data_IF_503787702493
#
_entry.id   IF_503787702493
#
_cell.length_a   1.000
_cell.length_b   1.000
_cell.length_c   1.000
_cell.angle_alpha   90.00
_cell.angle_beta   90.00
_cell.angle_gamma   90.00
#
_symmetry.space_group_name_H-M   'P 1'
#
loop_
_entity.id
_entity.type
_entity.pdbx_description
1 polymer ?
#
# COMPACT_ATOMS: atom_id res chain seq x y z
N UNK A 1 -51.16 -9.20 -90.09
CA UNK A 1 -50.81 -8.86 -91.22
C UNK A 1 -51.96 -7.76 -91.72
N UNK A 2 -51.33 -6.59 -91.67
CA UNK A 2 -52.31 -5.43 -92.48
C UNK A 2 -52.71 -6.07 -93.73
N UNK A 3 -53.97 -5.87 -94.06
CA UNK A 3 -54.27 -6.49 -95.46
C UNK A 3 -54.11 -5.01 -96.37
N UNK A 4 -53.43 -4.86 -97.23
CA UNK A 4 -52.91 -3.75 -97.81
C UNK A 4 -54.48 -4.19 -99.14
N UNK A 5 -54.98 -3.21 -98.93
CA UNK A 5 -56.13 -2.93 -99.90
C UNK A 5 -56.36 -1.74 -101.05
N UNK A 6 -56.57 -2.10 -102.18
CA UNK A 6 -56.57 -1.03 -103.28
C UNK A 6 -57.96 -0.58 -103.59
N UNK A 7 -57.87 0.63 -102.96
CA UNK A 7 -59.07 1.60 -103.41
C UNK A 7 -59.83 0.81 -104.56
N UNK A 8 -61.17 0.71 -104.65
CA UNK A 8 -61.81 -0.10 -105.93
C UNK A 8 -61.66 1.38 -106.73
N UNK A 9 -61.86 2.97 -106.62
CA UNK A 9 -61.13 3.81 -107.45
C UNK A 9 -60.14 3.90 -108.65
N UNK A 10 -59.14 3.00 -107.74
CA UNK A 10 -57.96 2.89 -108.59
C UNK A 10 -57.57 1.87 -108.89
N UNK A 11 -58.70 0.61 -108.46
CA UNK A 11 -58.41 -0.87 -108.97
C UNK A 11 -59.41 -0.64 -110.70
N UNK A 12 -60.34 -0.09 -110.41
CA UNK A 12 -61.03 0.08 -112.12
C UNK A 12 -60.13 1.21 -112.59
N UNK A 13 -59.54 2.05 -112.44
CA UNK A 13 -58.39 2.47 -113.61
C UNK A 13 -56.71 2.11 -114.00
N UNK A 14 -56.34 1.07 -112.72
CA UNK A 14 -55.00 0.45 -112.99
C UNK A 14 -55.63 -1.32 -113.64
N UNK A 15 -56.65 -1.72 -113.45
CA UNK A 15 -56.64 -3.06 -114.36
C UNK A 15 -56.70 -4.12 -112.74
N UNK A 16 -57.44 -5.28 -112.94
CA UNK A 16 -57.15 -6.33 -111.84
C UNK A 16 -55.83 -6.83 -111.47
N UNK A 17 -55.02 -7.08 -112.59
CA UNK A 17 -53.84 -7.16 -112.41
C UNK A 17 -52.77 -6.74 -112.02
N UNK A 18 -52.55 -5.11 -112.51
CA UNK A 18 -52.14 -3.97 -112.30
C UNK A 18 -52.09 -3.59 -110.66
N UNK A 19 -53.45 -3.55 -110.51
CA UNK A 19 -54.03 -3.32 -108.73
C UNK A 19 -53.61 -4.73 -108.21
N UNK A 20 -53.32 -6.08 -108.40
CA UNK A 20 -52.36 -7.42 -107.60
C UNK A 20 -51.18 -6.83 -107.57
N UNK A 21 -50.16 -6.40 -108.49
CA UNK A 21 -48.66 -6.27 -108.68
C UNK A 21 -48.47 -4.92 -108.04
N UNK A 22 -49.30 -3.80 -107.80
CA UNK A 22 -49.40 -2.65 -106.95
C UNK A 22 -49.34 -3.14 -105.20
N UNK A 23 -50.66 -3.82 -104.98
CA UNK A 23 -50.66 -4.37 -103.49
C UNK A 23 -49.61 -5.04 -102.82
N UNK A 24 -49.06 -5.98 -103.86
CA UNK A 24 -47.58 -6.85 -103.68
C UNK A 24 -46.08 -5.81 -103.44
N UNK A 25 -46.13 -4.55 -104.25
CA UNK A 25 -45.15 -3.89 -104.37
C UNK A 25 -45.08 -2.82 -102.75
N UNK A 26 -46.73 -2.29 -102.76
CA UNK A 26 -46.88 -2.05 -100.91
C UNK A 26 -46.65 -2.67 -100.11
N UNK A 27 -46.98 -4.01 -99.98
CA UNK A 27 -46.88 -5.18 -99.01
C UNK A 27 -45.12 -5.17 -98.71
N UNK A 28 -44.34 -4.64 -99.89
CA UNK A 28 -42.78 -5.21 -99.64
C UNK A 28 -42.56 -4.17 -99.24
N UNK A 29 -42.74 -2.66 -99.50
CA UNK A 29 -42.41 -1.43 -98.97
C UNK A 29 -43.17 -1.45 -97.38
N UNK A 30 -43.80 -2.26 -96.97
CA UNK A 30 -44.24 -2.25 -95.52
C UNK A 30 -43.17 -2.69 -95.28
N UNK A 31 -43.03 -4.16 -95.66
CA UNK A 31 -42.03 -5.09 -94.61
C UNK A 31 -40.82 -4.70 -94.83
N UNK A 32 -40.34 -3.97 -96.06
CA UNK A 32 -39.27 -3.20 -95.89
C UNK A 32 -38.70 -2.14 -94.74
N UNK A 33 -40.06 -1.28 -94.45
CA UNK A 33 -40.06 -0.32 -93.92
C UNK A 33 -39.93 -0.58 -92.37
N UNK A 34 -40.62 -1.59 -92.31
CA UNK A 34 -40.52 -2.43 -90.46
C UNK A 34 -39.69 -2.93 -89.91
N UNK A 35 -38.61 -3.83 -91.42
CA UNK A 35 -37.22 -4.17 -91.16
C UNK A 35 -36.53 -3.03 -91.24
N UNK A 36 -36.46 -2.65 -91.05
CA UNK A 36 -35.26 -0.82 -91.27
C UNK A 36 -35.97 -0.24 -89.88
N UNK A 37 -37.23 0.14 -89.88
CA UNK A 37 -37.58 0.60 -88.20
C UNK A 37 -37.17 -0.23 -87.12
N UNK A 38 -37.09 -1.99 -87.34
CA UNK A 38 -36.57 -2.53 -86.56
C UNK A 38 -35.10 -2.92 -86.12
N UNK A 39 -34.59 -2.43 -87.05
CA UNK A 39 -33.12 -2.39 -87.23
C UNK A 39 -32.48 -1.02 -86.75
N UNK A 40 -33.04 0.12 -86.71
CA UNK A 40 -33.07 1.52 -86.13
C UNK A 40 -33.00 1.36 -84.80
N UNK A 41 -34.27 0.70 -84.49
CA UNK A 41 -34.69 0.34 -82.91
C UNK A 41 -33.48 -0.21 -81.99
N UNK A 42 -33.51 -1.77 -83.01
CA UNK A 42 -32.20 -2.44 -82.04
C UNK A 42 -30.85 -1.17 -82.22
N UNK A 43 -30.24 -0.71 -83.19
CA UNK A 43 -29.52 0.00 -83.18
C UNK A 43 -29.13 1.00 -82.10
N UNK A 44 -30.27 1.80 -81.89
CA UNK A 44 -30.89 2.82 -80.46
C UNK A 44 -30.55 2.45 -79.37
N UNK A 45 -31.18 1.05 -79.19
CA UNK A 45 -31.19 0.14 -77.77
C UNK A 45 -30.43 0.18 -77.16
N UNK A 46 -28.93 -0.86 -78.31
CA UNK A 46 -27.74 -0.84 -78.34
C UNK A 46 -26.95 0.27 -77.94
N UNK A 47 -26.87 1.29 -78.37
CA UNK A 47 -25.82 2.31 -78.50
C UNK A 47 -26.62 2.99 -76.95
N UNK A 48 -27.90 3.24 -76.71
CA UNK A 48 -28.34 3.20 -75.26
C UNK A 48 -28.11 2.30 -74.31
N UNK A 49 -27.83 1.05 -74.38
CA UNK A 49 -27.37 0.52 -73.70
C UNK A 49 -25.70 0.08 -72.97
N UNK A 50 -24.99 0.10 -74.27
CA UNK A 50 -23.72 0.56 -74.57
C UNK A 50 -23.60 2.02 -73.51
N UNK A 51 -24.23 3.00 -73.75
CA UNK A 51 -23.83 4.23 -72.91
C UNK A 51 -24.09 4.37 -71.40
N UNK A 52 -24.79 3.38 -71.34
CA UNK A 52 -25.51 3.42 -69.74
C UNK A 52 -24.32 2.31 -69.30
N UNK A 53 -24.25 1.26 -69.90
CA UNK A 53 -22.98 0.64 -69.17
C UNK A 53 -21.76 1.28 -68.96
N UNK A 54 -21.04 2.19 -70.25
CA UNK A 54 -20.28 3.05 -69.83
C UNK A 54 -20.70 3.96 -68.58
N UNK A 55 -21.55 4.81 -68.47
CA UNK A 55 -21.75 5.60 -67.38
C UNK A 55 -21.90 4.61 -65.80
N UNK A 56 -22.03 3.88 -65.99
CA UNK A 56 -22.11 3.00 -64.51
C UNK A 56 -20.85 2.34 -64.18
N UNK A 57 -19.82 2.24 -65.30
CA UNK A 57 -18.63 1.73 -64.69
C UNK A 57 -17.81 2.86 -64.34
N UNK A 58 -18.24 3.97 -65.10
CA UNK A 58 -17.00 5.45 -64.31
C UNK A 58 -17.75 5.62 -63.19
N UNK A 59 -19.31 5.03 -62.19
CA UNK A 59 -19.74 5.72 -61.15
C UNK A 59 -19.09 5.01 -60.40
N UNK A 60 -18.89 3.62 -60.73
CA UNK A 60 -18.58 2.61 -60.07
C UNK A 60 -17.15 2.69 -59.53
N UNK A 61 -16.19 3.53 -60.70
CA UNK A 61 -14.47 3.60 -60.76
C UNK A 61 -14.28 4.77 -59.41
N UNK A 62 -15.41 5.87 -60.06
CA UNK A 62 -15.36 7.02 -58.85
C UNK A 62 -15.77 6.76 -57.05
N UNK A 63 -16.74 5.79 -57.43
CA UNK A 63 -16.81 5.64 -55.62
C UNK A 63 -16.06 4.87 -54.97
N UNK A 64 -15.61 3.43 -55.67
CA UNK A 64 -14.28 3.16 -55.58
C UNK A 64 -13.41 4.06 -55.13
N UNK A 65 -12.81 4.71 -55.99
CA UNK A 65 -11.62 5.39 -55.67
C UNK A 65 -12.02 6.93 -54.36
N UNK A 66 -13.08 7.17 -54.18
CA UNK A 66 -13.46 7.76 -52.92
C UNK A 66 -13.48 6.89 -51.64
N UNK A 67 -13.88 5.80 -51.61
CA UNK A 67 -14.16 4.54 -50.89
C UNK A 67 -12.36 4.36 -50.40
N UNK A 68 -11.71 4.53 -51.15
CA UNK A 68 -10.11 3.59 -50.86
C UNK A 68 -9.65 4.98 -50.36
N UNK A 69 -9.83 6.25 -50.91
CA UNK A 69 -9.46 7.80 -50.28
C UNK A 69 -9.88 8.01 -48.81
N UNK A 70 -10.95 7.69 -48.67
CA UNK A 70 -11.81 7.86 -47.28
C UNK A 70 -11.10 6.65 -46.33
N UNK A 71 -10.99 5.30 -47.02
CA UNK A 71 -10.53 4.64 -46.08
C UNK A 71 -9.24 4.55 -45.69
N UNK A 72 -8.10 5.36 -46.58
CA UNK A 72 -6.55 5.98 -46.41
C UNK A 72 -6.64 7.29 -45.37
N UNK A 73 -7.77 7.90 -45.49
CA UNK A 73 -7.62 8.93 -44.45
C UNK A 73 -7.93 8.56 -43.03
N UNK A 74 -9.15 7.49 -42.71
CA UNK A 74 -9.10 7.05 -40.99
C UNK A 74 -8.31 6.51 -41.02
N UNK A 75 -7.85 5.67 -41.72
CA UNK A 75 -6.99 4.71 -41.30
C UNK A 75 -5.10 6.11 -40.68
N UNK A 76 -4.77 6.70 -41.66
CA UNK A 76 -4.27 7.48 -41.15
C UNK A 76 -4.37 8.64 -39.83
N UNK A 77 -6.03 9.08 -39.76
CA UNK A 77 -6.52 8.98 -38.58
C UNK A 77 -6.08 8.51 -37.00
N UNK A 78 -6.35 7.51 -37.20
CA UNK A 78 -6.50 6.14 -36.57
C UNK A 78 -5.09 6.08 -35.66
N UNK A 79 -4.12 5.88 -36.50
CA UNK A 79 -2.86 6.13 -36.64
C UNK A 79 -2.21 7.22 -35.41
N UNK A 80 -3.00 8.12 -35.81
CA UNK A 80 -2.42 9.50 -35.45
C UNK A 80 -2.53 9.44 -33.90
N UNK A 81 -4.11 9.32 -33.61
CA UNK A 81 -4.71 9.30 -32.03
C UNK A 81 -4.16 7.88 -31.39
N UNK A 82 -3.87 6.93 -32.01
CA UNK A 82 -2.89 5.90 -31.07
C UNK A 82 -1.48 6.22 -30.72
N UNK A 83 -0.97 7.17 -31.46
CA UNK A 83 0.24 7.50 -31.45
C UNK A 83 0.35 8.82 -30.23
N UNK A 84 -1.07 9.79 -30.40
CA UNK A 84 -1.30 10.20 -29.35
C UNK A 84 -1.35 9.85 -28.38
N UNK A 85 -2.10 9.02 -28.19
CA UNK A 85 -2.93 8.25 -26.47
C UNK A 85 -1.63 7.55 -26.20
N UNK A 86 -0.43 6.63 -26.59
CA UNK A 86 0.50 6.17 -26.53
C UNK A 86 1.26 6.94 -25.88
N UNK A 87 1.59 8.36 -26.05
CA UNK A 87 2.78 9.01 -25.83
C UNK A 87 2.01 10.09 -24.25
N UNK A 88 0.39 9.63 -24.24
CA UNK A 88 -0.02 10.75 -22.95
C UNK A 88 0.08 9.94 -22.29
N UNK A 89 -0.06 8.38 -22.57
CA UNK A 89 0.02 7.37 -21.41
C UNK A 89 1.43 7.25 -21.20
N UNK A 90 2.17 7.07 -21.57
CA UNK A 90 3.77 7.38 -21.17
C UNK A 90 4.29 8.34 -20.58
N UNK A 91 3.83 9.50 -20.91
CA UNK A 91 3.93 10.82 -19.82
C UNK A 91 3.16 10.81 -18.61
N UNK A 92 1.84 10.53 -18.48
CA UNK A 92 1.22 10.29 -17.04
C UNK A 92 1.92 8.72 -16.17
N UNK A 93 2.41 7.78 -16.72
CA UNK A 93 2.98 6.59 -16.26
C UNK A 93 4.61 7.41 -15.46
N UNK A 94 4.93 8.27 -16.53
CA UNK A 94 6.22 9.09 -15.50
C UNK A 94 6.09 9.92 -14.46
N UNK A 95 5.12 10.53 -14.77
CA UNK A 95 4.58 11.54 -13.73
C UNK A 95 4.43 10.86 -12.27
N UNK A 96 3.24 10.06 -12.20
CA UNK A 96 3.11 9.37 -11.14
C UNK A 96 4.45 8.44 -10.96
N UNK A 97 4.93 7.67 -11.98
CA UNK A 97 6.66 7.61 -11.17
C UNK A 97 7.34 8.32 -10.07
N UNK A 98 7.24 9.43 -10.98
CA UNK A 98 7.92 10.70 -10.08
C UNK A 98 7.31 11.04 -8.79
N UNK A 99 5.95 11.16 -8.60
CA UNK A 99 5.38 11.39 -7.59
C UNK A 99 5.69 10.06 -6.21
N UNK A 100 5.42 9.26 -6.70
CA UNK A 100 5.88 8.17 -5.94
C UNK A 100 7.44 7.98 -5.50
N UNK A 101 7.87 8.51 -6.07
CA UNK A 101 9.71 8.47 -5.70
C UNK A 101 10.03 9.30 -4.57
N UNK A 102 8.98 10.34 -4.56
CA UNK A 102 8.86 11.84 -4.14
C UNK A 102 8.42 11.43 -2.42
N UNK A 103 7.00 10.39 -2.66
CA UNK A 103 6.34 10.42 -1.34
C UNK A 103 7.41 9.80 -0.79
N UNK A 104 7.75 8.55 -1.51
CA UNK A 104 8.70 7.54 -0.65
C UNK A 104 10.00 8.10 -0.03
N UNK A 105 10.27 9.20 -0.27
CA UNK A 105 11.49 9.75 0.14
C UNK A 105 11.28 10.54 0.96
N UNK A 106 9.47 11.45 1.38
CA UNK A 106 9.29 11.90 2.26
C UNK A 106 8.72 10.88 3.90
N UNK A 107 8.19 9.33 3.08
CA UNK A 107 7.91 8.63 4.36
C UNK A 107 9.53 8.31 5.01
N UNK A 108 10.29 8.05 4.16
CA UNK A 108 11.86 7.50 4.50
C UNK A 108 12.15 8.88 5.70
N UNK A 109 12.02 9.70 5.28
CA UNK A 109 12.91 11.04 6.27
C UNK A 109 11.69 11.20 7.37
N UNK A 110 10.63 11.41 7.44
CA UNK A 110 9.82 11.27 8.31
C UNK A 110 9.81 10.03 9.53
N UNK A 111 10.13 8.79 8.99
CA UNK A 111 10.78 7.50 9.38
C UNK A 111 11.83 7.84 10.11
N UNK A 112 13.04 8.40 9.70
CA UNK A 112 14.27 8.65 10.01
C UNK A 112 14.18 9.89 11.26
N UNK A 113 13.13 10.49 11.13
CA UNK A 113 13.03 11.63 12.29
C UNK A 113 12.56 11.05 14.00
N UNK A 114 11.46 10.80 13.39
CA UNK A 114 10.81 9.41 14.55
C UNK A 114 11.87 8.77 15.19
N UNK A 115 12.34 8.07 14.20
CA UNK A 115 13.58 7.36 15.08
C UNK A 115 14.49 8.03 15.62
N UNK A 116 14.80 8.93 15.43
CA UNK A 116 16.24 9.53 16.48
C UNK A 116 15.06 10.32 17.30
N UNK A 117 13.95 10.66 17.35
CA UNK A 117 13.07 11.42 18.57
C UNK A 117 12.84 10.39 19.48
N UNK A 118 12.73 8.58 18.81
CA UNK A 118 12.32 7.33 19.91
C UNK A 118 13.32 7.34 20.68
N UNK A 119 14.62 7.71 20.10
CA UNK A 119 16.38 7.24 20.30
C UNK A 119 16.73 8.51 21.51
N UNK A 120 16.73 9.52 21.52
CA UNK A 120 16.64 10.55 22.40
C UNK A 120 15.82 10.71 23.25
N UNK A 121 14.17 10.48 23.74
CA UNK A 121 13.58 9.98 24.39
C UNK A 121 13.68 8.95 25.50
N UNK A 122 14.50 7.79 24.52
CA UNK A 122 14.83 6.82 25.48
C UNK A 122 16.16 6.86 26.43
N UNK A 123 17.23 7.30 25.93
CA UNK A 123 18.14 8.25 26.50
C UNK A 123 17.82 8.72 27.03
N UNK A 124 16.94 9.86 27.77
CA UNK A 124 16.47 10.48 28.52
C UNK A 124 16.26 10.11 29.59
N UNK A 125 15.02 8.50 29.45
CA UNK A 125 14.46 8.18 30.53
C UNK A 125 15.36 7.71 31.13
N UNK A 126 16.72 6.68 30.47
CA UNK A 126 17.24 5.88 31.33
C UNK A 126 18.31 6.89 31.74
N UNK A 127 18.68 7.73 31.49
CA UNK A 127 19.54 8.63 32.43
C UNK A 127 18.69 9.30 33.67
N UNK A 128 17.49 9.33 33.26
CA UNK A 128 16.29 9.98 34.45
C UNK A 128 16.28 8.75 35.72
N UNK A 129 16.10 7.44 35.37
CA UNK A 129 16.36 6.25 35.72
C UNK A 129 17.47 6.03 36.93
N UNK A 130 18.52 6.15 36.35
CA UNK A 130 19.43 6.01 36.73
C UNK A 130 20.14 6.94 37.61
N UNK A 131 19.66 8.08 37.83
CA UNK A 131 20.00 9.25 38.75
C UNK A 131 18.93 8.97 40.10
N UNK A 132 17.86 8.65 39.76
CA UNK A 132 16.93 8.02 40.48
C UNK A 132 17.03 6.79 41.33
N UNK A 133 18.24 6.12 40.47
CA UNK A 133 18.33 4.72 41.15
C UNK A 133 19.26 5.39 42.12
N UNK A 134 20.35 6.09 42.13
CA UNK A 134 21.48 6.40 42.27
C UNK A 134 21.40 7.32 43.82
N UNK A 135 19.96 8.20 43.53
CA UNK A 135 19.55 8.47 44.90
C UNK A 135 19.39 7.84 45.75
N UNK A 136 18.38 6.15 45.89
CA UNK A 136 17.69 5.68 46.67
C UNK A 136 19.10 4.71 47.23
N UNK A 137 19.60 4.28 46.19
CA UNK A 137 21.07 3.57 46.68
C UNK A 137 21.95 4.58 47.59
N UNK A 138 22.09 5.75 47.44
CA UNK A 138 22.25 6.45 48.63
C UNK A 138 21.70 6.73 50.12
N UNK A 139 20.57 6.76 49.98
CA UNK A 139 19.59 6.85 51.17
C UNK A 139 19.02 5.23 51.79
N UNK A 140 19.59 4.41 50.99
CA UNK A 140 19.35 3.09 51.34
C UNK A 140 20.99 3.00 52.06
N UNK A 141 21.82 3.35 51.87
CA UNK A 141 23.42 3.20 52.70
C UNK A 141 23.42 3.96 53.72
N UNK A 142 22.79 5.08 53.98
CA UNK A 142 22.56 5.90 55.03
C UNK A 142 21.70 5.81 56.30
N UNK A 143 20.90 5.08 56.13
CA UNK A 143 19.98 4.16 56.45
C UNK A 143 20.53 3.15 57.33
N UNK A 144 21.21 2.16 56.34
CA UNK A 144 22.20 0.83 57.09
C UNK A 144 23.15 1.62 57.77
N UNK A 145 23.97 2.39 57.50
CA UNK A 145 25.08 3.38 58.42
C UNK A 145 24.28 4.00 60.02
N UNK A 146 23.37 4.45 59.84
CA UNK A 146 22.44 4.90 60.99
C UNK A 146 21.98 3.94 61.39
N UNK A 147 21.79 2.82 61.29
CA UNK A 147 21.21 1.47 62.02
C UNK A 147 22.26 0.74 62.61
N UNK A 148 23.38 0.57 61.64
CA UNK A 148 24.98 0.08 62.64
C UNK A 148 25.41 0.70 63.78
N UNK A 149 24.96 1.99 63.51
CA UNK A 149 25.92 3.02 64.52
C UNK A 149 24.75 2.83 65.69
N UNK A 150 23.21 2.52 65.59
CA UNK A 150 22.37 2.49 66.70
C UNK A 150 22.51 0.94 67.31
N UNK A 151 22.70 -0.14 66.75
CA UNK A 151 23.22 -0.95 67.22
C UNK A 151 24.75 -1.17 67.91
N UNK A 152 25.76 -0.33 67.15
CA UNK A 152 26.47 -0.19 67.89
C UNK A 152 26.54 0.11 69.67
N UNK A 153 25.97 1.56 69.23
CA UNK A 153 25.64 2.18 71.02
C UNK A 153 24.59 1.28 71.85
N UNK A 154 24.11 0.43 71.49
CA UNK A 154 23.07 -0.11 72.11
C UNK A 154 24.20 -1.54 72.69
N UNK A 155 25.07 -2.35 72.05
CA UNK A 155 26.17 -3.06 72.12
C UNK A 155 26.99 -2.80 73.30
N UNK A 156 27.00 -1.90 73.09
CA UNK A 156 28.38 -1.03 74.07
C UNK A 156 28.09 -0.28 75.42
N UNK A 157 25.87 0.08 75.33
CA UNK A 157 25.47 0.24 76.65
C UNK A 157 25.44 -1.10 77.53
N UNK A 158 24.73 -2.45 76.72
CA UNK A 158 24.71 -3.36 77.36
C UNK A 158 26.08 -4.08 77.75
N UNK A 159 26.90 -4.24 77.03
CA UNK A 159 28.57 -4.33 77.78
C UNK A 159 28.86 -3.53 79.36
N UNK A 160 28.71 -2.07 79.42
CA UNK A 160 28.59 -1.35 80.18
C UNK A 160 28.03 -1.90 81.51
N UNK A 161 26.55 -2.21 81.04
CA UNK A 161 25.46 -2.89 82.40
C UNK A 161 26.13 -4.26 82.63
N UNK A 162 26.56 -5.06 82.06
CA UNK A 162 26.94 -6.05 82.14
C UNK A 162 28.55 -6.41 83.15
N UNK A 163 28.90 -5.04 82.90
CA UNK A 163 30.36 -5.11 83.57
C UNK A 163 29.69 -4.55 84.92
N UNK A 164 29.02 -3.52 84.78
CA UNK A 164 28.72 -2.64 86.27
C UNK A 164 28.05 -4.08 87.21
N UNK A 165 27.08 -4.99 86.68
CA UNK A 165 26.90 -5.92 87.57
C UNK A 165 27.66 -7.31 88.23
N UNK A 166 28.68 -7.58 87.13
CA UNK A 166 30.12 -7.91 87.57
C UNK A 166 30.98 -7.85 88.51
N UNK A 167 31.10 -6.43 88.24
CA UNK A 167 32.10 -5.65 89.76
C UNK A 167 31.20 -5.46 90.84
N UNK A 168 29.62 -5.98 91.08
CA UNK A 168 28.87 -5.44 91.92
C UNK A 168 29.15 -6.91 92.59
N UNK A 169 28.75 -8.10 91.89
CA UNK A 169 28.81 -9.05 92.77
C UNK A 169 30.39 -10.04 92.91
N UNK A 170 31.50 -9.78 92.45
CA UNK A 170 32.63 -9.01 92.48
C UNK A 170 33.23 -8.78 94.18
N UNK A 171 32.33 -7.10 94.02
CA UNK A 171 32.38 -6.56 95.95
C UNK A 171 31.34 -7.90 96.81
N UNK A 172 30.30 -7.82 96.61
CA UNK A 172 29.28 -8.77 97.26
C UNK A 172 30.31 -9.81 98.03
N UNK A 173 30.45 -10.62 96.62
CA UNK A 173 31.83 -11.94 97.08
C UNK A 173 32.63 -11.48 97.78
N UNK A 174 33.56 -10.25 97.89
CA UNK A 174 34.63 -10.37 98.76
C UNK A 174 34.36 -9.31 99.81
N UNK A 175 33.18 -8.76 100.21
CA UNK A 175 32.95 -8.26 101.60
C UNK A 175 32.03 -9.86 102.13
N UNK A 176 31.70 -10.67 101.67
CA UNK A 176 31.10 -11.81 102.05
C UNK A 176 32.37 -12.95 102.80
N UNK A 177 33.73 -13.03 101.70
CA UNK A 177 34.73 -13.27 101.99
C UNK A 177 35.74 -12.74 103.63
N UNK A 178 35.00 -11.50 103.56
CA UNK A 178 35.85 -10.91 104.47
C UNK A 178 35.20 -11.01 106.11
N UNK A 179 33.74 -11.31 105.96
CA UNK A 179 32.70 -11.78 106.72
C UNK A 179 33.39 -13.12 107.21
N UNK A 180 33.31 -14.12 106.64
CA UNK A 180 33.62 -15.16 106.85
C UNK A 180 35.13 -15.14 107.61
N UNK A 181 35.98 -14.29 106.81
CA UNK A 181 37.50 -14.41 107.70
C UNK A 181 37.47 -14.08 108.89
N UNK A 182 36.67 -12.79 109.24
CA UNK A 182 36.28 -12.34 110.28
C UNK A 182 35.84 -13.35 111.87
N UNK A 183 34.74 -14.10 111.15
CA UNK A 183 33.91 -15.28 111.81
C UNK A 183 35.35 -16.35 111.99
N UNK A 184 35.64 -16.64 111.12
CA UNK A 184 36.98 -17.49 111.23
C UNK A 184 38.37 -17.55 112.31
N UNK A 185 38.51 -16.06 112.22
CA UNK A 185 39.47 -15.12 113.14
C UNK A 185 39.09 -15.06 114.59
N UNK A 186 37.54 -14.83 114.67
CA UNK A 186 37.48 -14.30 116.01
C UNK A 186 37.46 -15.82 116.68
N UNK A 187 36.35 -17.15 115.75
CA UNK A 187 36.89 -18.14 116.36
C UNK A 187 37.84 -18.96 116.94
N UNK A 188 39.22 -18.92 115.92
CA UNK A 188 40.85 -18.89 116.81
C UNK A 188 40.81 -18.33 117.88
N UNK A 189 40.92 -17.38 117.79
CA UNK A 189 40.87 -16.19 119.28
C UNK A 189 40.43 -17.01 120.28
N UNK A 190 39.24 -16.90 120.21
CA UNK A 190 38.16 -17.48 121.30
C UNK A 190 38.87 -19.24 122.09
N UNK A 191 38.86 -19.64 120.46
CA UNK A 191 39.77 -21.40 121.21
C UNK A 191 41.55 -21.10 121.93
N UNK A 192 42.04 -19.93 121.43
CA UNK A 192 43.36 -19.66 121.98
C UNK A 192 43.45 -19.07 123.08
N UNK A 193 42.48 -18.40 123.55
CA UNK A 193 42.19 -18.09 124.56
C UNK A 193 41.71 -18.93 125.52
N UNK A 194 40.70 -19.93 125.51
CA UNK A 194 40.27 -21.27 125.98
C UNK A 194 41.67 -21.98 126.63
N UNK A 195 42.21 -22.50 125.75
CA UNK A 195 43.57 -22.83 125.84
C UNK A 195 44.38 -22.10 126.70
N UNK A 196 44.76 -20.80 126.52
CA UNK A 196 45.38 -19.86 127.58
C UNK A 196 44.79 -19.89 128.67
N UNK A 197 43.70 -20.14 129.09
CA UNK A 197 43.35 -20.03 130.75
C UNK A 197 43.36 -21.53 131.12
N UNK A 198 43.23 -22.44 130.23
CA UNK A 198 43.56 -23.93 130.72
C UNK A 198 45.37 -23.98 131.38
N UNK A 199 45.76 -23.31 130.20
CA UNK A 199 47.27 -23.11 130.93
C UNK A 199 47.89 -22.11 132.02
N UNK A 200 47.28 -21.10 131.91
CA UNK A 200 47.61 -20.31 133.03
C UNK A 200 46.46 -20.84 134.79
N UNK A 201 45.56 -21.53 134.40
CA UNK A 201 44.73 -22.31 135.83
C UNK A 201 45.54 -23.31 136.47
N UNK A 202 47.08 -23.66 136.13
CA UNK A 202 47.61 -24.32 137.15
C UNK A 202 48.95 -23.67 138.04
#
# INVERSE_FOLDING_TARGET
MPVITIPKALRDKLGDEAAESFAVLLKEVEHEGRKDALVLAEERFERRLSEEAASLRVKISEVKTELETKISEVKTELETKISEVKTELETKISEVKAELETKISEVKTDLEAKISEVEERFERRLSEEVASLRVKISEVKTELEAKISEVKAELETKISEVKAELEAKISEVKVDIIKWMFIFWAGQIVVLIAILQIFFRK
#
